data_IF_140604763523
#
_entry.id   IF_140604763523
#
_cell.length_a   1.000
_cell.length_b   1.000
_cell.length_c   1.000
_cell.angle_alpha   90.00
_cell.angle_beta   90.00
_cell.angle_gamma   90.00
#
_symmetry.space_group_name_H-M   'P 1'
#
loop_
_entity.id
_entity.type
_entity.pdbx_description
1 polymer ?
#
# COMPACT_ATOMS: atom_id res chain seq x y z
N UNK A 1 4.21 40.01 36.40
CA UNK A 1 4.81 40.75 35.16
C UNK A 1 4.64 39.96 34.66
N UNK A 2 3.35 39.85 33.97
CA UNK A 2 3.18 38.42 33.29
C UNK A 2 3.18 39.23 31.43
N UNK A 3 4.61 38.40 30.70
CA UNK A 3 4.77 39.06 29.54
C UNK A 3 3.52 38.21 28.83
N UNK A 4 2.99 39.50 28.56
CA UNK A 4 1.91 39.43 27.39
C UNK A 4 2.76 38.56 26.13
N UNK A 5 3.27 37.54 25.63
CA UNK A 5 3.62 37.43 24.52
C UNK A 5 2.68 37.66 23.48
N UNK A 6 3.08 38.72 22.58
CA UNK A 6 2.13 39.14 21.43
C UNK A 6 2.43 37.60 20.34
N UNK A 7 1.37 37.00 20.37
CA UNK A 7 1.22 35.55 19.03
C UNK A 7 1.14 36.97 18.56
N UNK A 8 2.45 36.58 17.08
CA UNK A 8 2.58 37.37 15.97
C UNK A 8 1.63 36.08 14.87
N UNK A 9 0.61 36.23 14.77
CA UNK A 9 -0.73 35.61 13.68
C UNK A 9 0.80 35.85 12.47
N UNK A 10 1.55 35.45 12.23
CA UNK A 10 2.13 34.93 10.75
C UNK A 10 1.04 34.34 9.68
N UNK A 11 0.72 35.30 8.68
CA UNK A 11 -0.51 34.98 8.05
C UNK A 11 0.33 33.70 7.30
N UNK A 12 -0.74 32.45 6.84
CA UNK A 12 0.03 31.42 6.25
C UNK A 12 0.13 31.65 4.86
N UNK A 13 1.14 31.08 4.10
CA UNK A 13 2.12 31.76 2.67
C UNK A 13 1.38 30.59 1.89
N UNK A 14 1.43 30.89 0.70
CA UNK A 14 0.54 30.24 -0.21
C UNK A 14 0.87 28.92 -0.10
N UNK A 15 2.26 28.48 -0.10
CA UNK A 15 2.56 27.23 0.57
C UNK A 15 2.05 26.47 1.19
N UNK A 16 1.26 26.69 2.45
CA UNK A 16 0.65 26.37 3.60
C UNK A 16 -0.72 26.04 3.05
N UNK A 17 -1.01 27.00 1.92
CA UNK A 17 -2.63 26.71 1.98
C UNK A 17 -2.42 25.72 0.68
N UNK A 18 -1.45 25.23 0.04
CA UNK A 18 -1.02 24.33 -1.01
C UNK A 18 -1.00 23.20 -0.28
N UNK A 19 -0.19 22.78 0.91
CA UNK A 19 -0.03 21.77 1.51
C UNK A 19 -1.61 21.31 2.08
N UNK A 20 -2.19 22.55 2.74
CA UNK A 20 -3.20 21.89 3.59
C UNK A 20 -4.73 20.91 2.68
N UNK A 21 -4.71 21.82 1.21
CA UNK A 21 -5.59 21.36 0.39
C UNK A 21 -5.25 20.36 -0.11
N UNK A 22 -3.96 19.88 -0.01
CA UNK A 22 -3.21 18.69 -0.75
C UNK A 22 -3.50 17.42 0.59
N UNK A 23 -3.62 17.88 1.62
CA UNK A 23 -3.08 16.54 2.49
C UNK A 23 -4.82 16.71 2.93
N UNK A 24 -5.97 17.39 2.71
CA UNK A 24 -7.09 17.10 2.69
C UNK A 24 -7.81 16.38 1.75
N UNK A 25 -7.64 16.36 0.13
CA UNK A 25 -7.81 15.83 -0.98
C UNK A 25 -7.43 14.69 -0.47
N UNK A 26 -5.98 14.16 -0.04
CA UNK A 26 -5.21 12.75 -0.40
C UNK A 26 -6.14 11.87 0.65
N UNK A 27 -5.77 12.46 1.78
CA UNK A 27 -6.79 12.05 2.93
C UNK A 27 -8.10 11.65 2.49
N UNK A 28 -8.76 12.75 2.59
CA UNK A 28 -10.43 12.16 2.02
C UNK A 28 -10.05 10.87 1.12
N UNK A 29 -9.85 11.19 -0.42
CA UNK A 29 -9.80 9.97 -0.86
C UNK A 29 -9.61 8.73 -0.64
N UNK A 30 -8.29 8.25 0.36
CA UNK A 30 -7.74 7.94 0.82
C UNK A 30 -8.32 6.81 1.68
N UNK A 31 -9.50 7.52 2.76
CA UNK A 31 -10.22 7.43 3.86
C UNK A 31 -10.93 6.44 3.05
N UNK A 32 -11.84 7.08 1.88
CA UNK A 32 -12.66 6.53 0.84
C UNK A 32 -12.34 5.00 0.52
N UNK A 33 -11.22 5.36 -0.14
CA UNK A 33 -10.96 3.64 -0.64
C UNK A 33 -10.25 2.61 0.29
N UNK A 34 -9.46 3.49 1.24
CA UNK A 34 -9.45 2.39 2.31
C UNK A 34 -10.87 2.14 3.09
N UNK A 35 -11.42 2.69 3.36
CA UNK A 35 -12.58 1.51 4.22
C UNK A 35 -13.75 1.27 3.13
N UNK A 36 -13.95 1.52 1.86
CA UNK A 36 -14.62 0.33 0.88
C UNK A 36 -13.20 -0.85 0.66
N UNK A 37 -12.22 -0.35 0.89
CA UNK A 37 -11.11 -2.00 0.70
C UNK A 37 -11.78 -2.86 1.88
N UNK A 38 -12.25 -2.14 3.02
CA UNK A 38 -12.01 -3.05 4.62
C UNK A 38 -13.47 -3.56 4.40
N UNK A 39 -14.50 -2.45 3.92
CA UNK A 39 -15.65 -3.42 3.87
C UNK A 39 -15.91 -4.64 2.74
N UNK A 40 -15.33 -4.50 1.75
CA UNK A 40 -15.00 -5.62 0.62
C UNK A 40 -14.49 -6.62 0.99
N UNK A 41 -13.44 -6.60 2.19
CA UNK A 41 -12.58 -7.81 2.73
C UNK A 41 -13.71 -8.22 3.70
N UNK A 42 -14.44 -7.17 4.33
CA UNK A 42 -15.30 -8.22 5.67
C UNK A 42 -16.13 -8.91 4.86
N UNK A 43 -17.05 -8.44 4.33
CA UNK A 43 -18.06 -8.39 3.60
C UNK A 43 -18.08 -9.87 2.73
N UNK A 44 -17.22 -10.20 2.01
CA UNK A 44 -16.98 -10.84 0.94
C UNK A 44 -16.82 -12.43 1.57
N UNK A 45 -17.12 -13.10 0.88
CA UNK A 45 -16.64 -14.75 1.57
C UNK A 45 -15.36 -15.29 0.77
N UNK A 46 -15.14 -14.71 -0.22
CA UNK A 46 -13.60 -15.16 -0.91
C UNK A 46 -12.46 -14.57 -0.32
N UNK A 47 -12.47 -13.96 0.56
CA UNK A 47 -11.64 -13.20 1.11
C UNK A 47 -11.91 -13.56 2.94
N UNK A 48 -12.14 -14.95 3.17
CA UNK A 48 -12.58 -15.09 5.07
C UNK A 48 -11.00 -16.39 4.50
N UNK A 49 -9.86 -16.01 4.33
CA UNK A 49 -8.46 -16.46 4.19
C UNK A 49 -7.80 -15.69 5.30
N UNK A 50 -6.47 -16.19 5.18
CA UNK A 50 -5.14 -15.05 5.81
C UNK A 50 -4.70 -13.77 4.97
N UNK A 51 -5.35 -14.10 3.40
CA UNK A 51 -4.82 -12.62 2.99
C UNK A 51 -5.65 -11.51 3.10
N UNK A 52 -7.04 -11.73 3.04
CA UNK A 52 -8.12 -11.24 3.06
C UNK A 52 -8.01 -10.84 4.45
N UNK A 53 -7.83 -11.32 5.95
CA UNK A 53 -7.79 -11.02 7.20
C UNK A 53 -6.83 -9.68 7.19
N UNK A 54 -5.52 -10.15 6.41
CA UNK A 54 -3.93 -9.19 6.68
C UNK A 54 -4.73 -7.68 6.00
N UNK A 55 -5.11 -8.21 4.81
CA UNK A 55 -5.78 -6.83 4.06
C UNK A 55 -6.36 -6.06 4.63
N UNK A 56 -7.61 -6.52 5.28
CA UNK A 56 -8.37 -6.04 6.00
C UNK A 56 -7.87 -5.05 7.27
N UNK A 57 -7.10 -5.43 7.97
CA UNK A 57 -6.75 -4.83 8.81
C UNK A 57 -5.88 -3.86 8.63
N UNK A 58 -4.79 -3.69 7.75
CA UNK A 58 -4.08 -2.93 6.71
C UNK A 58 -4.68 -2.23 6.25
N UNK A 59 -6.43 -2.11 5.84
CA UNK A 59 -6.83 -1.35 5.07
C UNK A 59 -7.82 -0.24 6.14
N UNK A 60 -7.86 -0.99 7.78
CA UNK A 60 -8.32 0.11 8.49
C UNK A 60 -7.37 0.46 9.12
N UNK A 61 -6.44 -0.19 9.47
CA UNK A 61 -5.02 1.06 9.47
C UNK A 61 -4.59 2.65 8.62
N UNK A 62 -4.65 2.10 7.55
CA UNK A 62 -4.72 2.91 6.31
C UNK A 62 -6.20 4.29 6.51
N UNK A 63 -7.03 3.45 6.66
CA UNK A 63 -8.30 4.57 6.65
C UNK A 63 -8.51 5.63 8.43
N UNK A 64 -7.78 4.98 9.49
CA UNK A 64 -7.91 5.44 10.56
C UNK A 64 -6.94 6.45 10.95
N UNK A 65 -5.56 6.17 10.03
CA UNK A 65 -4.27 7.58 9.81
C UNK A 65 -4.61 8.45 9.20
N UNK A 66 -5.77 8.00 8.24
CA UNK A 66 -6.04 8.75 6.92
C UNK A 66 -7.30 10.11 7.58
N UNK A 67 -7.87 9.14 8.49
CA UNK A 67 -8.82 10.12 9.17
C UNK A 67 -8.53 11.13 10.29
N UNK A 68 -7.39 11.22 11.01
CA UNK A 68 -6.45 11.83 11.53
C UNK A 68 -5.77 12.60 10.86
N UNK A 69 -5.47 12.38 9.55
CA UNK A 69 -5.18 13.60 8.81
C UNK A 69 -6.20 14.56 8.06
N UNK A 70 -7.01 14.09 8.15
CA UNK A 70 -8.18 14.75 7.06
C UNK A 70 -9.02 15.68 8.31
N UNK A 71 -8.82 15.26 9.79
CA UNK A 71 -9.93 15.75 10.42
C UNK A 71 -8.84 16.99 11.54
N UNK A 72 -7.74 16.27 12.26
CA UNK A 72 -6.51 16.86 12.72
C UNK A 72 -5.73 17.74 12.40
N UNK A 73 -5.17 16.87 11.30
CA UNK A 73 -3.43 17.76 10.90
C UNK A 73 -3.87 18.31 9.87
N UNK A 74 -4.88 18.66 9.09
CA UNK A 74 -4.72 19.64 8.32
C UNK A 74 -5.73 21.04 8.65
N UNK A 75 -6.54 21.30 9.85
CA UNK A 75 -6.36 22.62 10.36
C UNK A 75 -5.65 22.89 11.05
N UNK A 76 -4.15 22.24 11.67
CA UNK A 76 -3.09 22.87 11.95
C UNK A 76 -2.06 22.56 11.17
N UNK A 77 -2.04 22.60 9.35
CA UNK A 77 -1.32 22.70 8.37
C UNK A 77 -1.14 24.79 8.26
N UNK A 78 -2.46 25.21 8.37
CA UNK A 78 -3.00 26.42 8.36
C UNK A 78 -2.70 27.54 9.75
N UNK A 79 -3.15 26.58 11.02
CA UNK A 79 -2.89 27.24 12.47
C UNK A 79 -2.26 26.94 13.10
N UNK A 80 -1.46 27.67 14.16
CA UNK A 80 -0.29 26.83 15.00
C UNK A 80 -1.26 26.75 16.03
N UNK A 81 -0.88 25.13 16.37
CA UNK A 81 -1.53 24.23 17.28
C UNK A 81 -1.92 25.45 19.07
N UNK A 82 -2.66 25.44 19.69
CA UNK A 82 -2.74 25.86 20.85
C UNK A 82 -2.21 25.26 21.74
N UNK A 83 -1.61 25.95 22.69
CA UNK A 83 -0.84 24.96 23.77
C UNK A 83 -2.09 23.97 24.50
N UNK A 84 -3.23 24.53 24.99
CA UNK A 84 -4.08 23.98 25.30
C UNK A 84 -4.50 22.75 25.03
N UNK A 85 -4.14 22.14 23.72
CA UNK A 85 -4.35 20.98 23.19
C UNK A 85 -3.28 20.13 22.79
N UNK A 86 -1.90 20.80 23.12
CA UNK A 86 -0.77 19.58 22.74
C UNK A 86 0.15 18.58 23.15
N UNK A 87 -1.03 17.91 24.03
CA UNK A 87 -1.19 16.88 24.92
C UNK A 87 -1.87 15.94 23.92
N UNK A 88 -3.12 16.21 23.01
CA UNK A 88 -4.07 15.89 21.78
C UNK A 88 -2.99 15.58 20.95
N UNK A 89 -2.62 16.47 20.37
CA UNK A 89 -1.25 16.76 19.52
C UNK A 89 -0.46 16.02 19.01
N UNK A 90 0.05 15.43 20.16
CA UNK A 90 1.19 14.54 20.35
C UNK A 90 0.90 13.21 20.52
N UNK A 91 -0.33 13.17 21.50
CA UNK A 91 -1.25 11.88 21.10
C UNK A 91 -1.42 11.12 19.59
N UNK A 92 -2.31 12.31 18.87
CA UNK A 92 -2.75 12.28 17.69
C UNK A 92 -1.39 11.42 16.43
N UNK A 93 -0.52 12.52 16.96
CA UNK A 93 0.55 12.11 16.40
C UNK A 93 1.49 10.85 16.67
N UNK A 94 1.53 10.36 17.75
CA UNK A 94 1.82 8.94 17.98
C UNK A 94 1.40 7.93 17.96
N UNK A 95 0.23 8.27 17.89
CA UNK A 95 -1.04 7.06 17.06
C UNK A 95 -1.39 6.88 15.61
N UNK A 96 -0.68 8.08 14.88
CA UNK A 96 -0.64 8.07 13.69
C UNK A 96 0.76 7.32 13.33
N UNK A 97 1.86 7.23 13.95
CA UNK A 97 2.66 6.50 13.60
C UNK A 97 2.50 4.93 13.64
N UNK A 98 1.65 4.84 14.78
CA UNK A 98 1.36 3.67 15.44
C UNK A 98 0.63 2.55 14.49
N UNK A 99 -0.71 3.42 13.63
CA UNK A 99 -1.14 3.01 12.93
C UNK A 99 -0.06 2.66 11.68
N UNK A 100 0.44 3.31 11.33
CA UNK A 100 1.23 3.50 9.83
C UNK A 100 2.13 1.97 10.28
N UNK A 101 3.05 1.69 11.13
CA UNK A 101 3.73 0.68 11.36
C UNK A 101 3.33 -0.73 11.30
N UNK A 102 1.82 -0.28 12.62
CA UNK A 102 0.99 -1.82 12.21
C UNK A 102 0.38 -1.99 10.59
N UNK A 103 0.41 -0.81 9.70
CA UNK A 103 -0.08 -1.25 8.24
C UNK A 103 1.59 -1.32 7.71
N UNK A 104 2.53 -1.14 8.25
CA UNK A 104 4.07 -1.66 7.56
C UNK A 104 4.09 -3.33 7.88
N UNK A 105 3.93 -3.68 9.18
CA UNK A 105 4.03 -4.87 9.74
C UNK A 105 2.99 -5.93 8.80
N UNK A 106 1.53 -5.11 8.64
CA UNK A 106 0.92 -6.20 7.76
C UNK A 106 1.45 -6.17 6.18
N UNK A 107 2.04 -5.65 5.42
CA UNK A 107 3.22 -5.69 4.10
C UNK A 107 3.89 -6.81 4.01
N UNK A 108 4.92 -6.87 5.49
CA UNK A 108 5.90 -7.92 5.52
C UNK A 108 4.65 -9.20 5.58
N UNK A 109 3.86 -9.12 6.44
CA UNK A 109 3.17 -10.51 6.49
C UNK A 109 2.59 -10.91 5.34
N UNK A 110 1.92 -9.67 4.62
CA UNK A 110 1.27 -10.16 3.35
C UNK A 110 2.56 -11.23 2.46
N UNK A 111 3.27 -10.22 2.01
CA UNK A 111 4.97 -10.83 1.28
C UNK A 111 5.31 -12.08 1.95
N UNK A 112 5.10 -12.22 3.21
CA UNK A 112 5.27 -13.22 3.73
C UNK A 112 4.62 -14.67 3.40
N UNK A 113 3.37 -14.19 3.14
CA UNK A 113 2.27 -15.17 2.85
C UNK A 113 2.03 -15.35 1.34
N UNK A 114 2.56 -14.59 0.89
CA UNK A 114 2.35 -14.62 -0.91
C UNK A 114 4.39 -15.75 -1.24
N UNK A 115 5.44 -15.66 -0.60
CA UNK A 115 6.14 -16.09 -0.57
C UNK A 115 5.73 -17.74 -0.30
N UNK A 116 5.26 -17.81 1.00
CA UNK A 116 5.00 -18.96 1.30
C UNK A 116 4.00 -19.59 0.25
N UNK A 117 3.08 -19.27 -0.17
CA UNK A 117 2.16 -19.75 -1.39
C UNK A 117 2.73 -20.25 -2.43
N UNK A 118 3.67 -19.48 -2.76
CA UNK A 118 4.29 -19.69 -3.98
C UNK A 118 5.41 -20.89 -3.97
N UNK A 119 6.41 -21.28 -2.69
CA UNK A 119 7.04 -21.94 -2.28
C UNK A 119 6.32 -23.64 -2.25
N UNK A 120 5.61 -23.41 -1.27
CA UNK A 120 4.93 -24.56 -0.95
C UNK A 120 3.70 -24.84 -2.08
N UNK A 121 3.23 -24.60 -3.15
CA UNK A 121 2.08 -24.46 -3.58
C UNK A 121 2.86 -25.01 -5.74
N UNK A 122 3.27 -25.99 -5.99
CA UNK A 122 3.82 -26.47 -7.04
C UNK A 122 3.08 -26.01 -8.29
N UNK A 123 1.62 -25.76 -8.16
CA UNK A 123 1.08 -25.13 -9.18
C UNK A 123 0.91 -23.65 -9.45
N UNK A 124 0.84 -23.04 -8.44
CA UNK A 124 0.77 -21.97 -8.47
C UNK A 124 2.12 -21.25 -8.96
N UNK A 125 3.17 -22.17 -8.30
CA UNK A 125 4.91 -21.85 -8.82
C UNK A 125 5.09 -22.09 -10.21
N UNK A 126 4.30 -22.76 -10.81
CA UNK A 126 4.16 -23.35 -12.43
C UNK A 126 4.12 -21.86 -13.05
N UNK A 127 2.23 -21.72 -12.68
CA UNK A 127 1.83 -20.51 -13.63
C UNK A 127 2.32 -19.18 -13.16
N UNK A 128 3.21 -18.44 -11.86
CA UNK A 128 3.94 -17.74 -11.40
C UNK A 128 5.13 -17.50 -12.53
N UNK A 129 5.95 -18.66 -13.24
CA UNK A 129 6.83 -19.04 -13.74
C UNK A 129 6.82 -18.49 -14.98
N UNK A 130 5.24 -18.98 -15.78
CA UNK A 130 5.12 -19.00 -17.49
C UNK A 130 4.70 -17.84 -17.42
N UNK A 131 4.26 -16.89 -16.20
CA UNK A 131 4.18 -15.53 -16.22
C UNK A 131 4.77 -14.40 -16.61
N UNK A 132 5.91 -15.07 -15.79
CA UNK A 132 7.39 -14.51 -15.86
C UNK A 132 7.96 -14.35 -17.14
N UNK A 133 7.89 -15.36 -17.68
CA UNK A 133 8.53 -15.74 -19.14
C UNK A 133 7.94 -15.44 -20.33
N UNK A 134 6.39 -14.80 -19.83
CA UNK A 134 5.47 -14.23 -20.72
C UNK A 134 6.58 -13.00 -20.47
N UNK A 135 6.40 -12.28 -20.03
CA UNK A 135 6.33 -10.64 -19.30
C UNK A 135 7.80 -10.51 -20.13
N UNK A 136 8.74 -11.46 -20.00
CA UNK A 136 9.96 -11.53 -20.55
C UNK A 136 10.31 -11.19 -21.83
N UNK A 137 9.32 -12.17 -22.59
CA UNK A 137 9.24 -12.61 -23.86
C UNK A 137 8.63 -10.71 -24.79
N UNK A 138 7.58 -10.46 -24.04
CA UNK A 138 7.02 -9.18 -24.30
C UNK A 138 7.82 -7.63 -24.56
N UNK A 139 8.71 -7.74 -23.12
CA UNK A 139 9.91 -6.79 -22.47
C UNK A 139 10.95 -6.66 -24.18
N UNK A 140 11.28 -7.88 -24.66
CA UNK A 140 12.47 -8.00 -25.63
C UNK A 140 11.77 -7.64 -26.83
N UNK A 141 10.22 -8.06 -27.28
CA UNK A 141 9.60 -7.90 -28.14
C UNK A 141 9.35 -5.90 -28.34
N UNK A 142 9.24 -5.50 -27.36
CA UNK A 142 8.96 -3.97 -27.13
C UNK A 142 10.03 -2.98 -27.78
N UNK A 143 11.20 -3.78 -26.77
CA UNK A 143 12.34 -3.12 -27.29
C UNK A 143 13.13 -3.72 -28.54
N UNK A 144 13.39 -4.66 -28.97
CA UNK A 144 13.97 -4.84 -30.33
C UNK A 144 12.75 -4.80 -31.33
N UNK A 145 11.59 -4.20 -31.41
CA UNK A 145 11.08 -3.88 -32.16
C UNK A 145 10.70 -5.01 -33.38
N UNK A 146 10.78 -6.13 -33.04
CA UNK A 146 11.30 -7.17 -34.25
C UNK A 146 10.09 -8.70 -33.59
N UNK A 147 9.13 -9.29 -33.63
CA UNK A 147 8.69 -10.18 -33.24
C UNK A 147 9.39 -10.98 -33.62
N UNK A 148 10.05 -11.99 -32.69
CA UNK A 148 10.12 -13.06 -32.40
C UNK A 148 9.13 -14.06 -32.48
N UNK A 149 8.44 -14.29 -33.29
CA UNK A 149 7.20 -15.65 -32.96
C UNK A 149 7.68 -16.41 -31.93
N UNK A 150 6.70 -16.67 -30.97
CA UNK A 150 6.59 -17.44 -29.49
C UNK A 150 6.78 -19.11 -29.97
N UNK A 151 6.91 -19.30 -31.42
CA UNK A 151 6.76 -20.98 -31.89
C UNK A 151 7.81 -21.22 -31.52
N UNK A 152 8.98 -20.67 -31.83
CA UNK A 152 10.68 -21.05 -31.80
C UNK A 152 10.87 -21.58 -29.75
N UNK A 153 10.71 -20.73 -28.66
CA UNK A 153 10.65 -21.07 -27.60
C UNK A 153 10.12 -22.12 -27.03
N UNK A 154 9.32 -22.58 -27.51
CA UNK A 154 8.32 -23.76 -26.78
C UNK A 154 9.23 -25.20 -27.42
N UNK A 155 9.56 -24.80 -28.71
CA UNK A 155 10.53 -26.16 -29.24
C UNK A 155 11.64 -26.21 -28.54
N UNK A 156 12.55 -25.25 -28.34
CA UNK A 156 13.50 -25.97 -27.35
C UNK A 156 13.23 -26.50 -25.86
N UNK A 157 12.07 -26.31 -25.36
CA UNK A 157 11.88 -26.95 -24.17
C UNK A 157 11.59 -27.98 -24.15
N UNK A 158 11.08 -28.93 -25.35
CA UNK A 158 10.66 -29.81 -25.67
C UNK A 158 11.58 -30.68 -26.02
N UNK A 159 12.92 -30.31 -26.52
CA UNK A 159 14.06 -31.55 -27.04
C UNK A 159 14.67 -31.64 -25.64
N UNK A 160 14.79 -31.47 -24.99
CA UNK A 160 15.44 -31.47 -23.51
C UNK A 160 15.30 -32.33 -22.54
N UNK A 161 13.67 -32.69 -22.78
CA UNK A 161 13.01 -33.66 -21.35
C UNK A 161 13.49 -35.56 -22.42
N UNK A 162 14.54 -35.83 -22.50
CA UNK A 162 14.51 -36.89 -22.75
C UNK A 162 13.58 -37.95 -21.81
N UNK A 163 13.58 -39.69 -22.03
CA UNK A 163 12.39 -40.29 -21.12
C UNK A 163 12.98 -40.73 -19.70
N UNK A 164 12.86 -40.21 -18.61
CA UNK A 164 13.38 -40.66 -17.41
C UNK A 164 12.19 -41.83 -16.98
N UNK A 165 13.36 -42.79 -17.09
CA UNK A 165 12.71 -44.02 -17.01
C UNK A 165 12.41 -43.95 -15.83
N UNK A 166 11.12 -44.71 -15.31
CA UNK A 166 10.65 -45.61 -13.97
C UNK A 166 11.31 -46.54 -13.55
N UNK A 167 11.89 -46.19 -12.07
CA UNK A 167 11.97 -47.38 -11.51
C UNK A 167 11.14 -47.29 -9.97
#
# INVERSE_FOLDING_TARGET
MEETEEINFVEPSALDWIEAVLVLVISSFGFLINTGSLFVMVRSDSFKNAFGYITAYQAFCRASLLLIFAVWATPWTLFPVPEGVDGLNSFLGQLSLFFEEIACHCCLLLAANRVTLIYFNPEIRRHFVAACGFFRVLKNSIITGHPRSVATVSAYKMETAGPMRVC
#
